data_IF_691673927413
#
_entry.id   IF_691673927413
#
_cell.length_a   1.000
_cell.length_b   1.000
_cell.length_c   1.000
_cell.angle_alpha   90.00
_cell.angle_beta   90.00
_cell.angle_gamma   90.00
#
_symmetry.space_group_name_H-M   'P 1'
#
loop_
_entity.id
_entity.type
_entity.pdbx_description
1 polymer ?
#
# COMPACT_ATOMS: atom_id res chain seq x y z
N UNK A 1 6.47 -29.08 4.46
CA UNK A 1 6.58 -27.66 5.53
C UNK A 1 7.48 -27.00 4.96
N UNK A 2 6.70 -25.65 4.51
CA UNK A 2 7.91 -24.56 4.42
C UNK A 2 7.40 -23.47 5.83
N UNK A 3 8.89 -23.54 6.00
CA UNK A 3 9.13 -22.61 6.93
C UNK A 3 8.70 -20.72 6.82
N UNK A 4 7.88 -20.32 7.10
CA UNK A 4 7.35 -19.08 6.46
C UNK A 4 7.53 -18.42 8.20
N UNK A 5 8.25 -17.30 7.41
CA UNK A 5 8.74 -16.65 9.13
C UNK A 5 7.09 -15.63 9.47
N UNK A 6 6.43 -14.88 8.48
CA UNK A 6 5.26 -13.98 8.40
C UNK A 6 4.59 -14.34 7.12
N UNK A 7 3.57 -14.82 7.73
CA UNK A 7 2.09 -13.72 6.17
C UNK A 7 2.05 -12.55 6.37
N UNK A 8 1.65 -11.75 5.29
CA UNK A 8 1.32 -10.51 4.96
C UNK A 8 -0.29 -10.87 4.84
N UNK A 9 -1.15 -10.23 4.96
CA UNK A 9 -2.52 -10.38 4.54
C UNK A 9 -3.04 -9.65 3.62
N UNK A 10 -4.01 -10.05 3.09
CA UNK A 10 -4.85 -9.66 1.79
C UNK A 10 -5.21 -7.90 2.31
N UNK A 11 -4.69 -7.08 1.09
CA UNK A 11 -5.17 -5.96 1.33
C UNK A 11 -7.01 -5.24 1.22
N UNK A 12 -7.21 -6.43 0.61
CA UNK A 12 -8.69 -6.25 0.69
C UNK A 12 -9.54 -6.84 1.92
N UNK A 13 -9.14 -7.17 2.67
CA UNK A 13 -9.52 -7.11 3.75
C UNK A 13 -10.16 -6.08 4.53
N UNK A 14 -11.53 -6.09 5.21
CA UNK A 14 -11.51 -5.33 6.09
C UNK A 14 -11.28 -5.61 7.81
N UNK A 15 -11.88 -5.37 8.99
CA UNK A 15 -11.22 -5.24 10.16
C UNK A 15 -11.81 -6.49 10.81
N UNK A 16 -13.34 -6.57 10.41
CA UNK A 16 -14.44 -8.02 10.92
C UNK A 16 -13.81 -8.94 10.11
N UNK A 17 -13.53 -9.23 8.82
CA UNK A 17 -12.81 -10.47 7.99
C UNK A 17 -11.15 -10.97 8.13
N UNK A 18 -10.52 -9.98 8.90
CA UNK A 18 -9.58 -10.14 9.73
C UNK A 18 -9.54 -10.86 10.79
N UNK A 19 -10.15 -10.37 11.35
CA UNK A 19 -10.58 -11.23 12.91
C UNK A 19 -10.86 -12.59 12.78
N UNK A 20 -11.85 -12.56 11.60
CA UNK A 20 -12.98 -13.88 11.68
C UNK A 20 -11.19 -14.55 10.85
N UNK A 21 -10.88 -14.03 9.99
CA UNK A 21 -10.08 -15.22 9.56
C UNK A 21 -9.20 -15.23 10.43
N UNK A 22 -8.22 -14.60 11.21
CA UNK A 22 -7.65 -15.37 12.72
C UNK A 22 -8.40 -16.02 13.70
N UNK A 23 -9.34 -16.07 13.89
CA UNK A 23 -10.26 -16.81 14.90
C UNK A 23 -10.17 -18.20 13.99
N UNK A 24 -10.81 -18.13 12.78
CA UNK A 24 -10.76 -19.48 12.31
C UNK A 24 -9.48 -19.99 12.38
N UNK A 25 -8.40 -19.55 12.01
CA UNK A 25 -7.08 -20.09 11.56
C UNK A 25 -6.91 -20.92 13.38
N UNK A 26 -6.93 -20.43 14.34
CA UNK A 26 -6.58 -20.52 15.45
C UNK A 26 -7.75 -21.41 16.04
N UNK A 27 -8.72 -21.73 15.53
CA UNK A 27 -9.79 -22.82 15.87
C UNK A 27 -9.62 -24.22 15.08
N UNK A 28 -8.90 -23.60 13.95
CA UNK A 28 -8.60 -25.46 13.01
C UNK A 28 -7.12 -25.57 13.32
N UNK A 29 -6.22 -25.05 13.67
CA UNK A 29 -4.77 -25.22 14.11
C UNK A 29 -4.62 -25.18 14.98
N UNK A 30 -4.93 -24.55 16.23
CA UNK A 30 -4.81 -24.01 17.33
C UNK A 30 -3.29 -23.20 17.72
N UNK A 31 -3.20 -22.48 16.37
CA UNK A 31 -2.56 -21.47 16.33
C UNK A 31 -2.15 -20.51 14.80
N UNK A 32 -2.09 -18.80 15.36
CA UNK A 32 -1.76 -18.20 14.18
C UNK A 32 -0.57 -17.69 13.50
N UNK A 33 0.30 -18.36 13.06
CA UNK A 33 1.22 -17.59 12.14
C UNK A 33 1.58 -16.07 12.69
N UNK A 34 2.86 -16.09 12.54
CA UNK A 34 3.03 -14.14 12.87
C UNK A 34 2.42 -13.77 11.91
N UNK A 35 1.64 -12.42 11.85
CA UNK A 35 1.11 -11.70 10.70
C UNK A 35 1.42 -10.58 10.56
N UNK A 36 1.35 -9.63 9.17
CA UNK A 36 2.20 -8.54 8.70
C UNK A 36 0.89 -8.18 8.10
N UNK A 37 0.58 -6.60 8.04
CA UNK A 37 -0.13 -5.83 7.39
C UNK A 37 0.28 -4.62 6.88
N UNK A 38 -0.13 -4.39 5.60
CA UNK A 38 0.04 -3.24 4.82
C UNK A 38 -0.86 -2.17 5.62
N UNK A 39 -0.42 -0.78 5.94
CA UNK A 39 -0.98 0.06 7.09
C UNK A 39 -0.46 1.75 6.16
N UNK A 40 0.25 1.45 5.30
CA UNK A 40 0.39 3.03 4.69
C UNK A 40 0.91 2.25 3.04
N UNK A 41 0.52 3.21 2.02
CA UNK A 41 1.34 2.81 0.85
C UNK A 41 0.05 3.31 -0.67
N UNK A 42 0.42 3.59 -1.47
CA UNK A 42 -0.60 3.18 -3.06
C UNK A 42 -0.91 2.13 -3.13
N UNK A 43 -1.79 1.03 -3.42
CA UNK A 43 -2.33 -0.24 -3.81
C UNK A 43 -2.22 0.14 -5.72
N UNK A 44 -1.87 -0.96 -6.28
CA UNK A 44 -1.16 -1.18 -7.71
C UNK A 44 -2.50 -1.33 -8.06
N UNK A 45 -2.90 -0.35 -9.22
CA UNK A 45 -4.51 -0.72 -9.86
C UNK A 45 -4.13 -1.77 -11.07
N UNK A 46 -3.06 -1.33 -11.43
CA UNK A 46 -2.53 -1.75 -13.26
C UNK A 46 -0.74 -2.13 -13.17
N UNK A 47 -0.84 -3.54 -13.80
CA UNK A 47 0.93 -3.40 -13.81
C UNK A 47 0.56 -4.01 -15.58
N UNK A 48 1.43 -3.19 -16.64
CA UNK A 48 1.35 -3.45 -18.05
C UNK A 48 2.31 -3.77 -18.90
N UNK A 49 2.39 -4.21 -19.71
CA UNK A 49 3.92 -4.67 -20.51
C UNK A 49 3.56 -3.39 -21.70
N UNK A 50 2.85 -2.92 -21.59
CA UNK A 50 2.57 -1.55 -22.44
C UNK A 50 3.07 -0.70 -22.80
N UNK A 51 3.84 0.14 -22.46
CA UNK A 51 4.49 1.14 -22.40
C UNK A 51 3.52 2.47 -23.09
N UNK A 52 2.95 3.27 -22.43
CA UNK A 52 2.04 4.33 -23.06
C UNK A 52 2.63 5.29 -23.17
N UNK A 53 3.46 5.57 -22.47
CA UNK A 53 4.60 6.79 -22.07
C UNK A 53 5.53 7.44 -23.80
N UNK A 54 5.79 5.75 -23.67
CA UNK A 54 6.62 5.80 -25.07
C UNK A 54 6.05 6.51 -25.93
N UNK A 55 4.22 5.56 -26.23
CA UNK A 55 4.07 6.03 -27.48
C UNK A 55 3.03 7.12 -27.36
N UNK A 56 2.81 7.50 -26.11
CA UNK A 56 2.40 9.48 -26.18
C UNK A 56 3.77 10.06 -26.41
N UNK A 57 4.57 9.84 -26.39
CA UNK A 57 5.45 10.85 -26.76
C UNK A 57 6.45 10.97 -27.85
N UNK A 58 5.92 9.58 -28.69
CA UNK A 58 6.63 8.92 -30.17
C UNK A 58 7.87 8.28 -29.76
N UNK A 59 7.83 7.59 -29.26
CA UNK A 59 8.85 6.96 -28.80
C UNK A 59 8.98 5.40 -28.98
N UNK A 60 10.17 4.54 -29.51
CA UNK A 60 10.12 3.34 -29.30
C UNK A 60 9.97 2.87 -28.04
N UNK A 61 9.40 1.47 -27.65
CA UNK A 61 9.51 1.18 -25.80
C UNK A 61 11.00 0.60 -25.74
N UNK A 62 12.15 0.80 -24.71
CA UNK A 62 13.05 0.74 -24.19
C UNK A 62 13.72 1.81 -24.70
N UNK A 63 13.76 2.50 -25.43
CA UNK A 63 14.46 3.86 -26.24
C UNK A 63 14.42 5.46 -25.90
N UNK A 64 13.40 5.66 -25.39
CA UNK A 64 13.06 6.59 -25.09
C UNK A 64 13.68 7.39 -23.60
N UNK A 65 13.77 6.26 -22.84
CA UNK A 65 14.24 7.07 -21.26
C UNK A 65 13.90 7.76 -20.92
N UNK A 66 12.67 8.47 -20.58
CA UNK A 66 11.61 9.74 -20.35
C UNK A 66 11.62 9.32 -18.70
N UNK A 67 11.23 7.96 -18.56
CA UNK A 67 10.78 7.81 -17.26
C UNK A 67 11.91 7.90 -16.00
N UNK A 68 12.90 7.34 -16.71
CA UNK A 68 14.82 7.94 -15.54
C UNK A 68 14.63 9.61 -15.28
N UNK A 69 14.02 10.84 -16.01
CA UNK A 69 14.47 11.80 -15.98
C UNK A 69 13.40 12.22 -15.32
N UNK A 70 11.51 11.82 -15.30
CA UNK A 70 10.93 12.59 -15.29
C UNK A 70 9.62 11.72 -14.17
N UNK A 71 8.74 11.93 -13.84
CA UNK A 71 8.19 11.48 -13.50
C UNK A 71 6.25 11.63 -14.25
N UNK A 72 5.87 10.69 -14.13
CA UNK A 72 4.04 10.74 -14.89
C UNK A 72 3.33 9.84 -14.17
N UNK A 73 2.38 10.23 -14.39
CA UNK A 73 0.65 9.94 -14.24
C UNK A 73 -0.53 10.17 -14.81
N UNK A 74 -1.31 9.72 -14.95
CA UNK A 74 -2.68 9.62 -15.22
C UNK A 74 -3.68 10.44 -15.05
N UNK A 75 -4.14 11.02 -15.76
CA UNK A 75 -5.37 11.77 -15.12
C UNK A 75 -6.30 11.81 -15.46
N UNK A 76 -7.69 11.31 -14.63
CA UNK A 76 -8.84 10.83 -15.74
C UNK A 76 -9.57 11.92 -15.30
N UNK A 77 -11.20 11.36 -15.91
CA UNK A 77 -12.17 12.70 -16.24
C UNK A 77 -12.37 13.58 -14.64
N UNK A 78 -12.05 12.92 -13.81
CA UNK A 78 -12.77 13.49 -12.36
C UNK A 78 -11.66 14.24 -11.90
N UNK A 79 -10.83 14.29 -12.58
CA UNK A 79 -9.36 15.26 -12.34
C UNK A 79 -8.32 14.60 -10.89
N UNK A 80 -8.94 13.22 -10.66
CA UNK A 80 -7.76 12.30 -10.40
C UNK A 80 -6.48 12.09 -10.56
N UNK A 81 -5.70 11.88 -9.80
CA UNK A 81 -4.04 12.02 -10.66
C UNK A 81 -3.09 10.44 -10.10
N UNK A 82 -2.95 9.56 -11.07
CA UNK A 82 -2.76 8.49 -10.89
C UNK A 82 -1.23 8.29 -11.50
N UNK A 83 -0.45 8.27 -9.83
CA UNK A 83 1.06 7.98 -10.39
C UNK A 83 1.26 6.86 -10.87
N UNK A 84 2.70 6.56 -11.87
CA UNK A 84 3.28 5.71 -12.63
C UNK A 84 4.55 5.50 -12.53
N UNK A 85 4.75 4.36 -12.16
CA UNK A 85 6.27 4.23 -12.32
C UNK A 85 6.48 2.67 -13.07
N UNK A 86 7.50 2.53 -13.67
CA UNK A 86 8.15 1.60 -14.71
C UNK A 86 9.59 1.04 -14.57
N UNK A 87 9.60 -0.16 -14.43
CA UNK A 87 10.85 -1.11 -14.29
C UNK A 87 11.52 -0.62 -15.35
N UNK A 88 13.02 -1.88 -15.26
CA UNK A 88 14.11 -1.73 -16.72
C UNK A 88 13.33 -2.05 -17.31
N UNK A 89 12.54 -3.35 -17.60
CA UNK A 89 11.67 -3.49 -18.87
C UNK A 89 10.79 -2.79 -19.74
N UNK A 90 10.67 -1.62 -19.17
CA UNK A 90 9.38 -0.42 -19.66
C UNK A 90 7.82 -0.92 -19.17
N UNK A 91 8.02 -1.89 -17.93
CA UNK A 91 6.65 -2.17 -17.55
C UNK A 91 5.70 -1.40 -17.08
N UNK A 92 5.06 -0.73 -16.92
CA UNK A 92 4.17 0.05 -15.93
C UNK A 92 3.30 0.13 -15.53
N UNK A 93 3.44 0.16 -14.42
CA UNK A 93 2.78 0.45 -12.88
C UNK A 93 2.00 1.46 -12.80
N UNK A 94 0.63 1.62 -12.48
CA UNK A 94 0.04 2.38 -12.31
C UNK A 94 -0.76 2.37 -10.93
N UNK A 95 -0.76 2.94 -9.65
CA UNK A 95 -0.79 3.46 -8.58
C UNK A 95 -2.34 3.84 -8.27
N UNK A 96 -2.93 3.87 -7.35
CA UNK A 96 -4.36 4.14 -6.88
C UNK A 96 -4.07 5.53 -6.68
N UNK A 97 -4.90 7.16 -6.97
CA UNK A 97 -4.54 8.28 -6.72
C UNK A 97 -4.44 8.51 -5.11
N UNK A 98 -4.41 7.93 -4.17
CA UNK A 98 -5.14 7.80 -2.93
C UNK A 98 -3.95 6.75 -2.19
N UNK A 99 -3.24 7.24 -1.47
CA UNK A 99 -2.50 6.26 -0.16
C UNK A 99 -3.60 5.75 0.69
N UNK A 100 -3.04 4.73 0.90
CA UNK A 100 -4.26 3.96 2.51
C UNK A 100 -2.99 4.82 3.46
N UNK A 101 -3.98 4.80 4.37
CA UNK A 101 -3.24 5.55 5.41
C UNK A 101 -3.94 5.33 6.92
N UNK A 102 -3.50 4.25 7.95
CA UNK A 102 -4.25 3.65 8.69
C UNK A 102 -3.65 4.13 10.32
N UNK A 103 -2.80 4.77 10.16
CA UNK A 103 -2.04 5.46 11.26
C UNK A 103 -3.08 5.49 12.63
N UNK A 104 -4.19 6.31 12.84
CA UNK A 104 -5.21 6.50 14.20
C UNK A 104 -5.57 5.00 14.31
N UNK A 105 -5.32 3.62 13.52
CA UNK A 105 -6.08 2.46 13.97
C UNK A 105 -4.96 1.50 14.07
N UNK A 106 -3.42 1.91 14.36
CA UNK A 106 -2.36 0.80 14.74
C UNK A 106 -2.37 0.20 15.90
N UNK A 107 -3.08 0.77 16.63
CA UNK A 107 -3.31 -0.01 17.85
C UNK A 107 -4.05 -0.94 18.14
N UNK A 108 -5.41 -0.60 17.72
CA UNK A 108 -6.30 -1.45 17.17
C UNK A 108 -5.91 -2.47 16.21
N UNK A 109 -4.87 -2.17 15.21
CA UNK A 109 -4.70 -3.39 14.78
C UNK A 109 -3.81 -4.41 14.91
N UNK A 110 -3.17 -4.17 15.88
CA UNK A 110 -2.14 -4.69 16.71
C UNK A 110 -2.67 -5.71 17.74
N UNK A 111 -3.93 -5.28 18.34
CA UNK A 111 -4.87 -5.47 19.52
C UNK A 111 -5.68 -6.90 18.73
N UNK A 112 -5.72 -6.85 16.95
CA UNK A 112 -6.52 -7.88 16.20
C UNK A 112 -5.40 -9.26 16.38
N UNK A 113 -4.37 -8.79 16.87
CA UNK A 113 -3.11 -10.14 16.45
C UNK A 113 -1.85 -9.69 15.52
N UNK A 114 -2.37 -8.47 14.63
CA UNK A 114 -1.03 -8.44 14.02
C UNK A 114 0.02 -8.01 14.24
N UNK A 115 1.12 -8.67 14.30
CA UNK A 115 2.82 -8.21 15.11
C UNK A 115 3.74 -7.52 14.25
N UNK A 116 3.21 -6.91 12.87
CA UNK A 116 3.87 -6.29 12.06
C UNK A 116 3.35 -5.54 11.07
N UNK A 117 3.90 -4.21 11.20
CA UNK A 117 2.82 -3.35 10.02
C UNK A 117 4.07 -2.82 8.88
N UNK A 118 3.84 -2.86 7.53
CA UNK A 118 4.63 -2.66 6.60
C UNK A 118 3.75 -0.91 5.92
N UNK A 119 4.78 -0.64 5.90
CA UNK A 119 4.88 0.45 4.56
C UNK A 119 5.43 0.53 3.69
N UNK A 120 4.73 0.65 2.40
CA UNK A 120 4.67 0.74 0.91
C UNK A 120 4.97 1.73 0.14
N UNK A 121 6.17 2.29 0.02
CA UNK A 121 6.61 3.52 -0.92
C UNK A 121 6.86 3.04 -2.43
N UNK A 122 6.00 4.49 -2.81
CA UNK A 122 6.08 3.82 -4.32
C UNK A 122 6.30 4.94 -4.80
N UNK A 123 5.89 6.29 -4.22
CA UNK A 123 6.19 7.45 -5.07
C UNK A 123 6.72 9.03 -4.01
N UNK A 124 6.84 8.61 -2.89
CA UNK A 124 6.99 9.46 -2.29
C UNK A 124 8.51 9.87 -2.04
N UNK A 125 8.94 11.09 -1.70
CA UNK A 125 10.20 11.56 -2.14
C UNK A 125 11.08 10.95 -0.35
N UNK A 126 12.55 11.31 -0.70
CA UNK A 126 13.06 10.63 0.44
C UNK A 126 12.57 11.22 1.83
N UNK A 127 12.01 13.00 1.81
CA UNK A 127 11.37 13.39 3.24
C UNK A 127 10.14 12.76 3.63
N UNK A 128 9.29 13.16 2.87
CA UNK A 128 8.09 12.03 2.68
C UNK A 128 8.57 10.79 3.58
N UNK A 129 9.01 9.85 3.07
CA UNK A 129 9.66 8.58 3.39
C UNK A 129 9.95 8.69 5.00
N UNK A 130 10.91 10.06 5.18
CA UNK A 130 11.50 9.76 6.57
C UNK A 130 10.00 9.74 7.83
N UNK A 131 9.29 11.42 7.02
CA UNK A 131 8.22 11.73 7.93
C UNK A 131 7.14 10.42 8.39
N UNK A 132 6.92 10.02 7.49
CA UNK A 132 5.66 9.10 7.38
C UNK A 132 6.07 7.89 8.36
N UNK A 133 7.44 6.98 7.85
CA UNK A 133 8.03 6.34 8.86
C UNK A 133 8.50 6.62 10.66
N UNK A 134 9.14 7.96 10.66
CA UNK A 134 8.97 8.10 11.76
C UNK A 134 7.40 8.26 12.66
N UNK A 135 6.84 9.29 12.29
CA UNK A 135 5.37 8.89 12.50
C UNK A 135 4.35 7.66 13.12
N UNK A 136 4.57 6.98 11.89
CA UNK A 136 4.16 5.45 12.52
C UNK A 136 5.05 4.43 13.38
N UNK A 137 6.33 4.80 13.43
CA UNK A 137 6.90 4.17 14.62
C UNK A 137 6.98 4.59 16.00
N UNK A 138 6.54 6.19 15.92
CA UNK A 138 5.76 7.40 17.20
C UNK A 138 4.89 6.11 18.08
N UNK A 139 3.46 6.28 16.81
CA UNK A 139 2.36 5.50 17.01
C UNK A 139 2.16 3.94 17.49
N UNK A 140 3.26 3.35 16.64
CA UNK A 140 3.56 2.36 17.17
C UNK A 140 4.25 1.40 18.66
N UNK A 141 4.88 2.74 18.80
CA UNK A 141 5.51 2.36 20.46
C UNK A 141 4.77 3.26 21.45
N UNK A 142 3.35 3.82 20.83
CA UNK A 142 2.14 4.32 22.06
C UNK A 142 3.19 5.72 22.12
N UNK A 143 4.20 6.31 21.15
CA UNK A 143 3.77 8.08 20.94
C UNK A 143 2.71 8.78 20.35
N UNK A 144 2.79 9.93 20.40
CA UNK A 144 1.83 10.72 19.60
C UNK A 144 3.01 11.81 18.65
N UNK A 145 1.99 11.61 17.55
CA UNK A 145 2.37 12.44 15.85
C UNK A 145 1.63 13.33 15.54
N UNK A 146 2.24 14.66 15.24
CA UNK A 146 1.98 15.66 14.79
C UNK A 146 1.53 15.03 13.04
N UNK A 147 1.58 14.13 12.42
CA UNK A 147 1.77 13.91 10.93
C UNK A 147 0.30 14.13 10.45
N UNK A 148 0.05 15.03 9.76
CA UNK A 148 -1.29 15.20 9.20
C UNK A 148 -1.11 14.84 7.55
N UNK A 149 -1.56 14.11 6.92
CA UNK A 149 -1.62 13.63 5.44
C UNK A 149 -3.03 14.26 4.90
N UNK A 150 -3.10 14.94 3.72
CA UNK A 150 -4.53 15.24 3.22
C UNK A 150 -4.70 14.09 1.84
N UNK A 151 -5.26 14.19 1.42
CA UNK A 151 -5.75 13.21 0.31
C UNK A 151 -5.39 11.61 0.51
N UNK A 152 -5.27 11.16 1.45
CA UNK A 152 -5.70 9.76 1.85
C UNK A 152 -6.76 8.59 1.65
N UNK A 153 -6.68 7.43 1.87
CA UNK A 153 -7.80 6.76 2.26
C UNK A 153 -7.78 5.33 3.27
N UNK A 154 -8.90 4.99 3.54
CA UNK A 154 -8.64 3.71 4.99
C UNK A 154 -8.45 2.18 3.80
N UNK A 155 -8.72 2.60 2.52
CA UNK A 155 -8.66 1.22 1.61
C UNK A 155 -9.91 0.64 2.18
N UNK A 156 -9.88 -0.59 2.43
CA UNK A 156 -11.01 -1.87 2.78
C UNK A 156 -10.70 -1.67 4.01
N UNK A 157 -10.19 -1.41 4.74
CA UNK A 157 -10.03 -1.55 6.61
C UNK A 157 -11.44 -0.95 7.14
N UNK A 158 -12.15 -0.01 6.59
CA UNK A 158 -13.02 0.77 7.81
C UNK A 158 -14.72 0.05 6.79
N UNK A 159 -14.85 -0.85 5.10
CA UNK A 159 -15.57 -0.80 4.68
C UNK A 159 -16.47 -2.26 5.53
N UNK A 160 -17.68 -1.71 5.84
CA UNK A 160 -18.37 -2.36 6.69
C UNK A 160 -19.33 -3.63 5.38
N UNK A 161 -19.09 -4.39 5.28
CA UNK A 161 -20.02 -5.47 4.16
C UNK A 161 -21.61 -5.44 5.16
N UNK A 162 -21.84 -4.67 5.29
CA UNK A 162 -23.64 -4.30 5.35
C UNK A 162 -24.15 -3.93 4.24
N UNK A 163 -24.55 -5.29 2.93
CA UNK A 163 -25.27 -5.21 1.59
C UNK A 163 -25.22 -6.96 2.09
#
# INVERSE_FOLDING_TARGET
KHNVESVTISTELNKYQIEELINDFDNEFGFVPPLEMIVYGRYQTMVTKHCFIAKELGFEKKHCGSCKTSNFALLDRMNYVFPITTDNDCNVTIYNSKAVHLIDYIQEIMQLGITSIRLDFSVENPQEVYNITKAYLDVFNYEETDLYLSDVTYGYYLDNDKN
#
